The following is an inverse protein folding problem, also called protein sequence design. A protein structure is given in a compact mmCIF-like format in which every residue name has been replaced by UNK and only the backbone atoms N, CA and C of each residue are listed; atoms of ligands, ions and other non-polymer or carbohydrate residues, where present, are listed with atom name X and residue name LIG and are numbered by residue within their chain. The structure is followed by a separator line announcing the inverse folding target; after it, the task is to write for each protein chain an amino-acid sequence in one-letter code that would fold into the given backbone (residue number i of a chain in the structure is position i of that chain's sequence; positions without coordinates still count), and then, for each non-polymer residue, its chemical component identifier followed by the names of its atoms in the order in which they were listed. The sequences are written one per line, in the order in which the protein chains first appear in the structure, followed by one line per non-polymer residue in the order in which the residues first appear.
data_IF_479247209888
#
_entry.id   IF_479247209888
#
_cell.length_a   1.000
_cell.length_b   1.000
_cell.length_c   1.000
_cell.angle_alpha   90.00
_cell.angle_beta   90.00
_cell.angle_gamma   90.00
#
_symmetry.space_group_name_H-M   'P 1'
#
loop_
_entity.id
_entity.type
_entity.pdbx_description
1 polymer ?
#
# COMPACT_ATOMS: atom_id res chain seq x y z
N UNK A 1 21.50 30.92 3.68
CA UNK A 1 21.88 29.51 3.86
C UNK A 1 21.18 29.30 4.80
N UNK A 2 20.37 29.20 5.21
CA UNK A 2 19.69 27.84 6.60
C UNK A 2 19.02 26.73 5.31
N UNK A 3 20.15 26.30 5.07
CA UNK A 3 19.79 25.19 4.56
C UNK A 3 18.95 23.74 4.75
N UNK A 4 18.95 23.51 6.27
CA UNK A 4 18.52 22.52 7.03
C UNK A 4 18.20 23.25 8.61
N UNK A 5 16.85 22.82 8.27
CA UNK A 5 16.21 23.60 10.16
C UNK A 5 17.35 21.96 11.10
N UNK A 6 17.93 22.75 12.19
CA UNK A 6 18.19 22.28 13.02
C UNK A 6 17.38 20.37 13.52
N UNK A 7 15.96 20.63 13.46
CA UNK A 7 15.13 19.49 13.59
C UNK A 7 14.57 18.67 12.82
N UNK A 8 15.34 19.10 11.37
CA UNK A 8 15.12 17.87 10.27
C UNK A 8 16.83 17.02 10.28
N UNK A 9 17.53 18.13 10.82
CA UNK A 9 19.12 17.16 11.01
C UNK A 9 18.95 16.17 11.79
N UNK A 10 18.68 16.58 13.58
CA UNK A 10 18.25 15.82 14.23
C UNK A 10 17.12 14.26 14.13
N UNK A 11 15.78 14.44 13.14
CA UNK A 11 15.48 13.78 12.43
C UNK A 11 15.89 12.65 11.65
N UNK A 12 16.88 13.04 10.40
CA UNK A 12 17.99 12.41 9.96
C UNK A 12 18.93 11.74 10.54
N UNK A 13 19.36 12.18 11.49
CA UNK A 13 20.27 11.58 12.58
C UNK A 13 19.98 10.37 12.96
N UNK A 14 18.95 10.55 13.77
CA UNK A 14 17.94 9.25 14.55
C UNK A 14 16.94 8.53 13.41
N UNK A 15 17.41 8.75 12.19
CA UNK A 15 16.60 7.71 11.48
C UNK A 15 17.80 6.49 11.09
N UNK A 16 17.10 5.40 11.88
CA UNK A 16 17.51 3.97 11.74
C UNK A 16 17.74 3.36 10.60
N UNK A 17 18.96 3.42 10.37
CA UNK A 17 19.13 2.01 8.85
C UNK A 17 17.80 1.57 8.25
N UNK A 18 17.52 0.64 9.64
CA UNK A 18 16.06 -0.03 9.67
C UNK A 18 15.16 0.71 9.41
N UNK A 19 15.10 1.80 9.81
CA UNK A 19 13.71 2.52 9.31
C UNK A 19 13.56 2.64 8.14
N UNK A 20 14.68 2.89 7.19
CA UNK A 20 14.63 3.32 5.78
C UNK A 20 14.08 2.28 4.98
N UNK A 21 14.81 0.68 5.38
CA UNK A 21 14.31 -0.43 5.04
C UNK A 21 13.29 -0.65 4.39
N UNK A 22 12.75 -0.32 6.12
CA UNK A 22 10.94 -0.68 6.20
C UNK A 22 10.26 0.42 5.19
N UNK A 23 10.56 1.62 5.19
CA UNK A 23 9.91 2.39 4.33
C UNK A 23 10.05 1.84 3.17
N UNK A 24 11.42 1.86 2.58
CA UNK A 24 11.53 1.33 1.22
C UNK A 24 10.74 -0.01 0.75
N UNK A 25 10.41 -0.53 1.53
CA UNK A 25 9.50 -2.23 1.66
C UNK A 25 8.05 -1.71 1.31
N UNK A 26 7.67 -0.35 2.39
CA UNK A 26 6.26 -0.42 2.00
C UNK A 26 6.09 -0.29 0.61
N UNK A 27 6.70 0.52 0.12
CA UNK A 27 6.59 1.16 -1.04
C UNK A 27 6.76 0.33 -2.02
N UNK A 28 7.57 -0.83 -1.88
CA UNK A 28 7.17 -2.16 -2.68
C UNK A 28 5.62 -3.05 -3.06
N UNK A 29 5.63 -2.81 -1.53
CA UNK A 29 4.24 -3.89 -1.38
C UNK A 29 3.30 -2.96 -1.81
N UNK A 30 2.91 -1.52 -1.84
CA UNK A 30 2.22 -0.86 -2.29
C UNK A 30 2.50 -0.24 -3.94
N UNK A 31 3.39 -0.08 -4.50
CA UNK A 31 3.69 -0.65 -6.33
C UNK A 31 2.76 -1.74 -6.69
N UNK A 32 3.00 -3.18 -5.53
CA UNK A 32 2.15 -4.61 -5.81
C UNK A 32 1.26 -4.27 -5.96
N UNK A 33 0.71 -4.06 -5.09
CA UNK A 33 -0.67 -3.76 -4.93
C UNK A 33 -1.67 -2.79 -5.99
N UNK A 34 -0.63 -1.65 -6.69
CA UNK A 34 -1.64 -0.80 -7.71
C UNK A 34 -1.27 -1.32 -8.66
N UNK A 35 -0.43 -2.44 -8.95
CA UNK A 35 -0.14 -3.47 -10.17
C UNK A 35 -1.19 -4.58 -10.30
N UNK A 36 -1.71 -4.82 -9.06
CA UNK A 36 -3.12 -5.88 -9.16
C UNK A 36 -4.23 -5.08 -9.31
N UNK A 37 -4.68 -3.78 -8.54
CA UNK A 37 -5.68 -3.26 -8.84
C UNK A 37 -5.70 -2.86 -10.33
N UNK A 38 -4.81 -2.54 -10.96
CA UNK A 38 -4.47 -2.44 -12.89
C UNK A 38 -5.72 -3.42 -13.57
N UNK A 39 -5.74 -4.48 -12.98
CA UNK A 39 -6.65 -5.56 -13.47
C UNK A 39 -7.96 -5.48 -13.48
N UNK A 40 -8.33 -4.87 -11.92
CA UNK A 40 -9.76 -4.95 -11.95
C UNK A 40 -9.85 -3.50 -12.46
N UNK A 41 -9.34 -2.52 -12.66
CA UNK A 41 -9.77 -1.01 -13.61
C UNK A 41 -10.11 -1.69 -15.14
N UNK A 42 -8.65 -2.84 -15.66
CA UNK A 42 -8.87 -3.24 -16.76
C UNK A 42 -10.10 -3.68 -16.90
N UNK A 43 -10.64 -5.01 -16.29
CA UNK A 43 -11.65 -5.41 -15.67
C UNK A 43 -12.54 -4.52 -16.14
N UNK A 44 -13.20 -3.52 -15.71
CA UNK A 44 -14.13 -2.61 -15.47
C UNK A 44 -14.75 -2.32 -16.55
N UNK A 45 -13.64 -1.76 -17.09
CA UNK A 45 -13.55 -1.15 -18.57
C UNK A 45 -13.71 -1.94 -19.52
N UNK A 46 -13.38 -2.97 -19.40
CA UNK A 46 -13.61 -4.74 -20.61
C UNK A 46 -15.24 -5.05 -20.80
N UNK A 47 -15.71 -4.79 -19.35
CA UNK A 47 -16.77 -5.73 -19.26
C UNK A 47 -17.85 -4.76 -18.85
N UNK A 48 -17.31 -3.60 -19.25
CA UNK A 48 -18.44 -2.72 -19.07
C UNK A 48 -19.12 -2.44 -17.16
N UNK A 49 -18.71 -2.86 -16.24
CA UNK A 49 -18.81 -3.04 -15.10
C UNK A 49 -18.12 -2.48 -14.55
N UNK A 50 -19.25 -1.28 -14.09
CA UNK A 50 -18.39 0.15 -13.10
C UNK A 50 -18.13 -0.53 -12.07
N UNK A 51 -18.83 -1.42 -11.20
CA UNK A 51 -18.85 -1.71 -9.88
C UNK A 51 -17.38 -2.48 -9.66
N UNK A 52 -16.34 -2.63 -10.70
CA UNK A 52 -15.31 -3.25 -10.51
C UNK A 52 -14.41 -2.18 -9.88
N UNK A 53 -14.77 -0.64 -11.02
CA UNK A 53 -13.87 0.39 -10.44
C UNK A 53 -14.12 0.78 -8.89
N UNK A 54 -15.30 0.75 -8.60
CA UNK A 54 -15.63 1.02 -7.13
C UNK A 54 -14.90 0.25 -6.61
N UNK A 55 -14.71 -1.27 -6.34
CA UNK A 55 -14.21 -1.82 -5.74
C UNK A 55 -12.65 -1.73 -5.32
N UNK A 56 -12.45 -1.27 -6.83
CA UNK A 56 -10.72 -1.37 -6.58
C UNK A 56 -10.53 0.16 -6.29
N UNK A 57 -11.00 1.52 -5.91
CA UNK A 57 -11.01 2.60 -5.40
C UNK A 57 -11.22 1.80 -3.95
N UNK A 58 -12.05 1.19 -3.63
CA UNK A 58 -12.13 0.70 -2.16
C UNK A 58 -10.89 0.33 -2.00
N UNK A 59 -10.69 -1.04 -2.50
CA UNK A 59 -9.89 -1.40 -1.73
C UNK A 59 -8.27 -0.74 -2.02
N UNK A 60 -7.99 0.12 -2.74
CA UNK A 60 -7.19 1.17 -2.58
C UNK A 60 -6.81 1.73 -1.51
N UNK A 61 -8.19 2.52 -1.22
CA UNK A 61 -8.16 3.22 -0.18
C UNK A 61 -8.07 2.83 1.33
N UNK A 62 -8.58 1.44 1.34
CA UNK A 62 -8.58 0.63 2.12
C UNK A 62 -7.23 0.14 2.83
N UNK A 63 -6.30 -0.33 1.70
CA UNK A 63 -5.08 -0.31 1.75
C UNK A 63 -3.97 0.42 2.47
N UNK A 64 -4.27 1.77 1.93
CA UNK A 64 -3.39 3.45 2.49
C UNK A 64 -4.19 3.55 4.04
N UNK A 65 -4.90 2.65 4.83
CA UNK A 65 -5.56 2.93 5.91
C UNK A 65 -4.43 2.61 6.84
N UNK A 66 -3.57 1.46 6.53
CA UNK A 66 -2.82 1.01 8.01
C UNK A 66 -1.62 2.27 7.90
N UNK A 67 -0.68 2.47 6.66
CA UNK A 67 0.18 3.37 6.22
C UNK A 67 -0.26 4.44 7.20
N UNK A 68 -1.59 5.11 6.84
CA UNK A 68 -2.09 6.49 7.12
C UNK A 68 -2.18 6.27 9.11
N UNK A 69 -2.45 5.41 8.92
CA UNK A 69 -2.93 5.05 10.89
C UNK A 69 -1.66 5.08 11.59
N UNK A 70 -0.28 4.56 10.92
CA UNK A 70 1.00 4.68 11.47
C UNK A 70 1.46 6.17 11.26
N UNK A 71 1.04 6.74 9.84
CA UNK A 71 1.68 8.24 9.74
C UNK A 71 1.07 9.19 11.06
N UNK A 72 -0.32 8.86 11.36
CA UNK A 72 -1.10 9.83 12.93
C UNK A 72 -0.53 9.40 13.92
N UNK A 73 0.23 8.31 14.14
CA UNK A 73 0.97 7.54 15.39
C UNK A 73 -0.36 6.80 15.92
N UNK A 74 -1.32 6.70 15.16
CA UNK A 74 -2.35 5.24 16.07
C UNK A 74 -1.58 4.02 15.94
N UNK A 75 -0.93 3.94 15.06
CA UNK A 75 -0.13 2.69 14.93
C UNK A 75 1.36 3.00 15.02
N UNK A 76 2.02 2.22 16.21
CA UNK A 76 3.39 2.44 16.56
C UNK A 76 4.78 1.74 16.02
N UNK A 77 3.99 0.59 15.85
CA UNK A 77 4.88 -0.33 15.08
C UNK A 77 5.03 -1.12 13.43
N UNK A 78 5.76 -0.04 12.98
CA UNK A 78 5.87 -0.14 11.49
C UNK A 78 6.27 -1.67 11.05
N UNK A 79 6.96 -2.56 11.66
CA UNK A 79 6.64 -4.12 11.39
C UNK A 79 4.92 -4.81 11.12
N UNK A 80 4.45 -4.09 12.22
CA UNK A 80 3.14 -4.82 12.01
C UNK A 80 2.03 -4.01 10.84
N UNK A 81 2.83 -2.71 10.40
CA UNK A 81 2.00 -2.08 9.02
C UNK A 81 2.45 -3.46 8.28
N UNK A 82 3.88 -3.43 8.06
CA UNK A 82 4.03 -4.44 6.92
C UNK A 82 3.29 -5.51 6.49
N UNK A 83 3.47 -6.32 7.90
CA UNK A 83 2.49 -7.78 7.86
C UNK A 83 1.04 -7.30 7.39
N UNK A 84 0.50 -6.22 7.62
CA UNK A 84 -1.02 -5.68 7.21
C UNK A 84 -1.23 -5.84 5.72
N UNK A 85 -0.02 -4.74 5.19
CA UNK A 85 -0.02 -4.48 3.82
C UNK A 85 0.54 -6.01 3.24
N UNK A 86 1.03 -7.01 3.69
CA UNK A 86 1.71 -8.75 3.08
C UNK A 86 0.42 -8.97 2.89
N UNK A 87 -0.34 -8.90 4.26
CA UNK A 87 -1.40 -9.84 4.17
C UNK A 87 -2.44 -9.29 3.55
N UNK A 88 -2.85 -8.31 2.92
CA UNK A 88 -3.50 -7.37 2.06
C UNK A 88 -3.44 -8.02 0.72
N UNK A 89 -2.17 -7.85 0.32
CA UNK A 89 -1.58 -8.16 -1.33
C UNK A 89 -1.88 -9.15 -1.56
N UNK A 90 -1.48 -10.47 -0.58
CA UNK A 90 -1.88 -11.63 -0.76
C UNK A 90 -3.59 -11.93 -0.73
N UNK A 91 -3.96 -11.80 0.06
CA UNK A 91 -5.56 -11.51 0.01
C UNK A 91 -6.12 -11.25 -1.18
N UNK A 92 -5.94 -9.86 -1.56
CA UNK A 92 -6.01 -9.39 -2.63
C UNK A 92 -5.81 -10.14 -4.41
N UNK A 93 -4.65 -10.50 -4.31
CA UNK A 93 -4.02 -11.18 -5.21
C UNK A 93 -4.65 -12.45 -5.35
N UNK A 94 -4.54 -13.01 -4.43
CA UNK A 94 -5.88 -14.88 -4.50
C UNK A 94 -7.06 -14.33 -5.08
N UNK A 95 -7.68 -13.27 -4.56
CA UNK A 95 -9.28 -12.83 -4.86
C UNK A 95 -9.07 -12.50 -6.17
N UNK A 96 -7.99 -11.77 -6.87
CA UNK A 96 -8.11 -11.03 -8.25
C UNK A 96 -8.00 -12.50 -8.73
N UNK A 97 -7.27 -13.62 -8.76
CA UNK A 97 -6.86 -14.79 -9.46
C UNK A 97 -8.34 -15.63 -9.79
N UNK A 98 -9.06 -15.89 -8.49
CA UNK A 98 -10.30 -16.20 -8.21
C UNK A 98 -11.18 -16.10 -8.99
N UNK A 99 -11.60 -14.74 -9.13
CA UNK A 99 -12.11 -14.08 -9.75
C UNK A 99 -11.81 -13.85 -11.26
N UNK A 100 -10.99 -13.25 -11.85
CA UNK A 100 -10.41 -13.75 -13.01
C UNK A 100 -9.77 -14.72 -13.88
N UNK A 101 -9.02 -15.05 -13.13
CA UNK A 101 -8.22 -16.42 -13.73
C UNK A 101 -8.78 -17.61 -13.94
N UNK A 102 -9.58 -17.70 -12.68
CA UNK A 102 -10.73 -19.12 -12.64
C UNK A 102 -11.88 -19.45 -13.86
N UNK A 103 -12.01 -18.05 -14.63
CA UNK A 103 -13.14 -18.24 -15.53
C UNK A 103 -12.85 -18.31 -16.77
N UNK A 104 -11.39 -18.74 -17.05
CA UNK A 104 -10.54 -18.69 -18.36
C UNK A 104 -10.47 -20.79 -19.04
#
# INVERSE_FOLDING_TARGET
MQLLSENMLKTIQSLSVWQIYLLGFERILALGFQLLLTVWVYQAVRQKKWIYLLAAYGLHAFFDLAPSLFQVGWLTNPVLVEVILALELVLVAYGTKEIFCKKS
#
